data_IF_331632944028
#
_entry.id   IF_331632944028
#
_cell.length_a   1.000
_cell.length_b   1.000
_cell.length_c   1.000
_cell.angle_alpha   90.00
_cell.angle_beta   90.00
_cell.angle_gamma   90.00
#
_symmetry.space_group_name_H-M   'P 1'
#
loop_
_entity.id
_entity.type
_entity.pdbx_description
1 polymer ?
#
# COMPACT_ATOMS: atom_id res chain seq x y z
N UNK A 1 -1.82 -8.70 11.67
CA UNK A 1 -1.87 -7.80 10.73
C UNK A 1 -2.57 -6.91 10.43
N UNK A 2 -1.75 -5.22 10.42
CA UNK A 2 -2.58 -4.26 9.98
C UNK A 2 -2.57 -3.74 8.66
N UNK A 3 -4.04 -2.91 8.59
CA UNK A 3 -4.18 -2.06 7.42
C UNK A 3 -5.24 -0.85 7.74
N UNK A 4 -4.08 -0.06 6.90
CA UNK A 4 -4.12 1.99 6.95
C UNK A 4 -4.59 2.39 5.57
N UNK A 5 -5.97 2.82 5.42
CA UNK A 5 -6.32 3.22 4.48
C UNK A 5 -7.18 2.71 3.18
N UNK A 6 -8.63 2.65 3.52
CA UNK A 6 -9.58 1.38 2.97
C UNK A 6 -9.99 2.23 1.48
N UNK A 7 -9.71 3.24 1.10
CA UNK A 7 -10.07 3.56 -0.50
C UNK A 7 -10.20 2.34 -1.36
N UNK A 8 -10.56 2.60 -2.53
CA UNK A 8 -10.97 1.80 -3.47
C UNK A 8 -9.84 0.12 -3.68
N UNK A 9 -8.53 1.16 -3.68
CA UNK A 9 -7.66 -0.21 -3.71
C UNK A 9 -7.25 -0.56 -2.33
N UNK A 10 -7.30 0.36 -1.37
CA UNK A 10 -6.87 -0.43 -0.06
C UNK A 10 -8.32 -1.33 0.50
N UNK A 11 -9.47 -1.12 0.25
CA UNK A 11 -10.15 -2.15 0.94
C UNK A 11 -9.69 -3.83 0.03
N UNK A 12 -10.31 -3.26 -1.31
CA UNK A 12 -9.80 -4.62 -1.92
C UNK A 12 -8.41 -5.37 -1.40
N UNK A 13 -8.03 -4.68 -1.44
CA UNK A 13 -6.48 -5.45 -0.61
C UNK A 13 -6.52 -6.17 0.51
N UNK A 14 -7.12 -5.12 1.66
CA UNK A 14 -7.46 -5.26 2.83
C UNK A 14 -8.26 -6.46 2.81
N UNK A 15 -9.33 -6.61 2.10
CA UNK A 15 -10.71 -7.96 1.98
C UNK A 15 -9.80 -9.25 1.66
N UNK A 16 -8.76 -9.49 1.03
CA UNK A 16 -7.98 -10.39 0.69
C UNK A 16 -7.22 -10.87 1.88
N UNK A 17 -6.45 -9.91 2.32
CA UNK A 17 -5.92 -10.22 4.17
C UNK A 17 -6.54 -10.77 5.00
N UNK A 18 -7.88 -9.96 5.31
CA UNK A 18 -8.97 -10.71 6.29
C UNK A 18 -9.59 -12.23 5.73
N UNK A 19 -9.90 -12.32 4.78
CA UNK A 19 -9.96 -13.67 3.77
C UNK A 19 -9.11 -14.66 4.49
N UNK A 20 -7.98 -14.33 4.44
CA UNK A 20 -6.60 -15.27 4.33
C UNK A 20 -6.08 -14.88 5.82
N UNK A 21 -6.51 -14.36 6.53
CA UNK A 21 -6.15 -14.16 8.11
C UNK A 21 -7.12 -14.25 8.88
N UNK A 22 -7.21 -14.53 10.18
CA UNK A 22 -8.56 -14.04 11.12
C UNK A 22 -8.00 -13.30 12.15
N UNK A 23 -6.62 -12.42 11.94
CA UNK A 23 -6.48 -11.34 13.09
C UNK A 23 -5.51 -10.26 12.19
N UNK A 24 -6.48 -9.19 11.60
CA UNK A 24 -6.13 -8.21 10.42
C UNK A 24 -7.07 -6.68 11.57
N UNK A 25 -6.73 -5.76 11.98
CA UNK A 25 -7.03 -4.59 12.60
C UNK A 25 -6.64 -3.75 11.52
N UNK A 26 -8.05 -2.95 11.05
CA UNK A 26 -7.72 -1.84 10.04
C UNK A 26 -8.04 -0.32 10.78
N UNK A 27 -8.06 0.41 10.00
CA UNK A 27 -7.85 1.77 10.03
C UNK A 27 -8.16 2.86 9.14
N UNK A 28 -8.91 4.12 9.16
CA UNK A 28 -9.20 4.67 7.96
C UNK A 28 -9.74 5.85 8.24
N UNK A 29 -9.52 7.22 8.06
CA UNK A 29 -10.42 8.53 8.11
C UNK A 29 -11.47 8.50 8.09
N UNK A 30 -12.12 7.74 7.09
CA UNK A 30 -13.73 7.46 6.59
C UNK A 30 -14.16 5.95 7.42
N UNK A 31 -14.89 6.56 8.90
CA UNK A 31 -15.78 5.23 9.44
C UNK A 31 -16.35 4.44 8.69
N UNK A 32 -17.12 4.92 7.48
CA UNK A 32 -17.99 3.69 7.04
C UNK A 32 -17.08 2.54 6.34
N UNK A 33 -15.70 3.26 5.76
CA UNK A 33 -14.51 2.05 4.76
C UNK A 33 -14.17 1.04 5.74
N UNK A 34 -14.49 1.42 7.72
CA UNK A 34 -14.12 0.99 8.50
C UNK A 34 -14.75 -0.23 9.23
N UNK A 35 -15.86 0.99 8.78
CA UNK A 35 -17.22 -0.44 9.36
C UNK A 35 -17.92 -1.26 8.29
N UNK A 36 -17.26 -1.26 7.23
CA UNK A 36 -17.50 -2.39 6.02
C UNK A 36 -16.45 -3.85 6.38
N UNK A 37 -14.96 -2.92 6.68
CA UNK A 37 -14.00 -3.86 6.81
C UNK A 37 -14.27 -5.17 7.88
N UNK A 38 -15.18 -4.16 9.02
CA UNK A 38 -15.38 -4.84 10.10
C UNK A 38 -16.62 -6.07 10.02
N UNK A 39 -17.25 -6.22 8.97
CA UNK A 39 -18.40 -6.47 8.31
C UNK A 39 -17.68 -8.21 7.84
N UNK A 40 -16.53 -7.97 7.24
CA UNK A 40 -15.44 -8.74 6.68
C UNK A 40 -15.22 -9.51 7.39
N UNK A 41 -14.83 -9.29 8.86
CA UNK A 41 -13.88 -9.72 9.79
C UNK A 41 -12.88 -9.19 10.10
N UNK A 42 -12.72 -7.50 9.74
CA UNK A 42 -11.58 -7.15 10.45
C UNK A 42 -11.92 -6.08 12.01
N UNK A 43 -10.86 -6.19 12.83
CA UNK A 43 -11.22 -5.55 14.29
C UNK A 43 -10.80 -3.89 14.10
N UNK A 44 -11.70 -3.18 14.22
CA UNK A 44 -11.59 -1.47 14.08
C UNK A 44 -10.69 -1.14 14.90
N UNK A 45 -9.35 -0.53 14.39
CA UNK A 45 -8.78 0.71 15.36
C UNK A 45 -8.93 2.15 15.79
N UNK A 46 -8.74 2.46 16.14
CA UNK A 46 -9.28 4.13 16.88
C UNK A 46 -7.98 4.83 16.18
N UNK A 47 -7.04 4.64 15.82
CA UNK A 47 -5.88 5.21 15.13
C UNK A 47 -4.83 4.64 14.46
N UNK A 48 -4.11 4.80 13.74
CA UNK A 48 -2.47 4.51 13.44
C UNK A 48 -1.61 3.91 14.54
N UNK A 49 -1.48 4.72 15.64
CA UNK A 49 -0.88 4.14 16.65
C UNK A 49 -1.78 2.46 16.96
N UNK A 50 -2.74 2.77 17.14
CA UNK A 50 -3.43 1.61 17.73
C UNK A 50 -3.43 0.27 16.74
N UNK A 51 -2.87 0.23 15.74
CA UNK A 51 -3.08 -0.62 14.04
C UNK A 51 -1.58 -0.96 14.41
N UNK A 52 -0.20 -0.25 15.27
CA UNK A 52 0.92 -0.81 15.31
C UNK A 52 0.59 -1.67 16.57
N UNK A 53 0.03 -0.95 17.41
CA UNK A 53 0.65 -2.08 18.74
C UNK A 53 -0.29 -3.22 18.48
N UNK A 54 -0.90 -3.75 18.06
CA UNK A 54 -1.58 -4.76 17.37
C UNK A 54 -1.37 -5.35 16.07
N UNK A 55 -0.27 -5.24 15.49
CA UNK A 55 0.47 -5.87 14.27
C UNK A 55 2.10 -5.60 14.37
N UNK A 56 2.37 -6.76 13.53
CA UNK A 56 3.87 -7.28 13.23
C UNK A 56 3.99 -6.69 11.36
N UNK A 57 3.04 -6.96 10.78
CA UNK A 57 3.22 -6.30 9.54
C UNK A 57 1.97 -5.28 9.13
N UNK A 58 1.99 -4.25 8.54
CA UNK A 58 0.88 -3.02 8.52
C UNK A 58 1.27 -2.79 6.92
N UNK A 59 0.59 -2.62 6.77
CA UNK A 59 -0.05 -2.23 4.93
C UNK A 59 -0.76 -1.03 4.75
N UNK A 60 -0.05 -0.49 4.22
CA UNK A 60 -0.71 1.48 4.20
C UNK A 60 -0.77 1.48 2.71
N UNK A 61 -2.36 2.28 2.30
CA UNK A 61 -2.97 2.68 1.28
C UNK A 61 -2.98 3.39 1.00
N UNK A 62 -2.76 5.13 1.39
CA UNK A 62 -3.38 5.98 1.36
C UNK A 62 -3.03 7.05 0.27
N UNK A 63 -3.85 8.35 -0.25
CA UNK A 63 -3.69 9.00 -1.76
C UNK A 63 -2.75 9.65 -2.15
N UNK A 64 -1.83 10.14 -1.36
CA UNK A 64 -0.71 11.25 -1.47
C UNK A 64 0.56 10.52 -0.58
N UNK A 65 2.04 11.23 -0.58
CA UNK A 65 2.67 11.59 0.28
C UNK A 65 2.78 12.12 1.50
N UNK A 66 2.04 13.41 1.43
CA UNK A 66 1.48 14.02 3.07
C UNK A 66 0.39 12.87 3.58
N UNK A 67 -0.05 11.88 3.36
CA UNK A 67 -0.69 11.04 4.15
C UNK A 67 0.04 9.84 4.67
N UNK A 68 1.23 9.68 4.14
CA UNK A 68 2.23 8.92 4.37
C UNK A 68 3.12 9.72 5.85
N UNK A 69 3.32 10.51 5.31
CA UNK A 69 4.24 10.95 6.87
C UNK A 69 2.90 11.63 7.90
N UNK A 70 1.54 11.39 7.92
CA UNK A 70 0.75 12.17 8.61
C UNK A 70 0.53 10.59 9.58
N UNK A 71 0.37 9.04 8.62
CA UNK A 71 -0.14 8.25 9.06
C UNK A 71 1.24 7.54 9.79
N UNK A 72 2.15 7.92 9.60
CA UNK A 72 3.37 7.53 10.42
C UNK A 72 4.05 8.36 11.71
N UNK A 73 4.09 9.64 11.48
CA UNK A 73 4.60 9.98 12.42
C UNK A 73 4.05 11.60 12.48
N UNK A 74 2.48 11.73 12.24
CA UNK A 74 1.46 12.88 12.68
C UNK A 74 1.06 12.34 14.03
N UNK A 75 0.36 13.10 15.06
CA UNK A 75 -0.52 12.59 15.75
C UNK A 75 -1.66 11.16 16.07
N UNK A 76 -0.81 10.27 17.15
CA UNK A 76 -1.20 9.15 17.02
C UNK A 76 -0.97 8.22 15.85
N UNK A 77 0.27 8.80 15.76
CA UNK A 77 0.56 7.76 14.48
C UNK A 77 1.38 6.39 14.70
N UNK A 78 1.75 5.82 13.37
CA UNK A 78 2.54 4.55 13.58
C UNK A 78 3.76 5.02 14.83
N UNK A 79 4.42 5.80 14.15
CA UNK A 79 5.93 5.52 15.96
C UNK A 79 5.37 5.72 16.92
N UNK A 80 4.08 6.39 17.18
CA UNK A 80 3.88 6.48 19.02
C UNK A 80 4.05 4.76 19.71
N UNK A 81 3.33 3.96 18.93
CA UNK A 81 3.22 2.82 19.09
C UNK A 81 4.31 1.51 18.46
N UNK A 82 5.64 2.15 17.67
CA UNK A 82 6.61 1.71 17.20
C UNK A 82 7.25 0.30 17.88
N UNK A 83 7.55 -1.03 17.66
CA UNK A 83 8.60 -2.13 18.29
C UNK A 83 9.40 -2.35 17.16
N UNK A 84 10.34 -3.02 17.66
CA UNK A 84 11.56 -3.41 17.04
C UNK A 84 11.18 -4.80 16.09
N UNK A 85 9.76 -5.22 16.12
CA UNK A 85 9.45 -6.25 14.98
C UNK A 85 8.13 -5.70 14.04
N UNK A 86 8.24 -4.77 13.83
CA UNK A 86 7.65 -3.96 13.01
C UNK A 86 7.65 -3.82 12.28
N UNK A 87 6.91 -4.23 10.90
CA UNK A 87 7.13 -4.01 9.38
C UNK A 87 6.22 -3.47 8.47
N UNK A 88 6.69 -2.32 7.65
CA UNK A 88 5.52 -1.06 7.13
C UNK A 88 5.66 -1.61 5.74
N UNK A 89 4.71 -1.69 4.82
CA UNK A 89 4.36 -2.29 3.28
C UNK A 89 3.89 -0.97 3.00
N UNK A 90 4.48 -0.21 2.21
CA UNK A 90 3.86 0.75 1.79
C UNK A 90 3.28 0.66 0.04
N UNK A 91 1.99 1.19 -0.26
CA UNK A 91 1.39 0.39 -1.16
C UNK A 91 0.59 1.41 -1.66
N UNK A 92 1.00 2.85 -1.30
CA UNK A 92 0.69 4.35 -2.03
C UNK A 92 0.98 4.45 -3.48
N UNK A 93 1.10 5.18 -4.37
CA UNK A 93 1.82 5.95 -5.28
C UNK A 93 2.33 7.53 -4.83
N UNK A 94 3.39 6.98 -4.53
CA UNK A 94 3.98 8.21 -3.81
C UNK A 94 5.68 8.48 -4.17
N UNK A 95 6.05 9.58 -4.22
CA UNK A 95 7.34 9.92 -4.73
C UNK A 95 8.62 8.96 -3.83
N UNK A 96 9.97 8.18 -4.54
CA UNK A 96 11.00 7.27 -4.17
C UNK A 96 11.64 8.24 -3.06
N UNK A 97 11.53 9.40 -2.61
CA UNK A 97 11.77 9.86 -1.71
C UNK A 97 11.31 10.28 -0.34
N UNK A 98 9.89 9.69 -0.43
CA UNK A 98 8.97 10.01 0.51
C UNK A 98 9.11 8.26 1.11
N UNK A 99 9.41 7.41 0.17
CA UNK A 99 9.69 6.14 0.49
C UNK A 99 11.13 5.66 1.52
N UNK A 100 12.21 6.21 1.18
CA UNK A 100 13.22 6.95 1.68
C UNK A 100 13.51 7.84 3.01
N UNK A 101 12.55 8.47 2.86
CA UNK A 101 12.66 9.09 4.15
C UNK A 101 11.69 8.63 5.42
N UNK A 102 10.95 8.18 4.80
CA UNK A 102 9.84 7.04 5.90
C UNK A 102 11.16 6.02 6.46
N UNK A 103 11.37 5.04 5.75
CA UNK A 103 12.45 4.07 5.81
C UNK A 103 13.59 4.89 6.98
N UNK A 104 13.83 5.61 6.85
CA UNK A 104 15.37 6.51 7.78
C UNK A 104 14.71 7.07 8.63
N UNK A 105 13.29 8.00 9.03
CA UNK A 105 12.61 7.94 10.07
C UNK A 105 12.03 7.01 10.77
N UNK A 106 11.62 5.71 10.37
CA UNK A 106 11.25 4.79 11.44
C UNK A 106 12.30 3.95 11.40
N UNK A 107 13.18 3.55 10.87
CA UNK A 107 14.58 3.06 11.62
C UNK A 107 15.18 3.30 12.60
N UNK A 108 14.94 4.81 13.01
CA UNK A 108 15.48 5.37 14.14
C UNK A 108 15.06 4.44 15.53
N UNK A 109 13.49 4.09 15.38
CA UNK A 109 12.63 3.35 15.89
C UNK A 109 12.87 1.85 15.76
N UNK A 110 13.58 1.13 14.94
CA UNK A 110 14.21 -0.57 14.50
C UNK A 110 12.57 -0.71 14.02
N UNK A 111 11.71 0.10 13.37
CA UNK A 111 10.97 -0.02 12.37
C UNK A 111 11.49 -0.55 10.73
N UNK A 112 11.29 -1.70 10.20
CA UNK A 112 11.58 -1.19 8.60
C UNK A 112 10.62 -1.16 7.86
N UNK A 113 10.95 -0.51 6.44
CA UNK A 113 9.60 -0.02 5.92
C UNK A 113 9.91 -0.15 4.10
N UNK A 114 9.36 -0.77 3.71
CA UNK A 114 9.49 -1.43 2.50
C UNK A 114 8.55 -0.67 1.49
N UNK A 115 8.87 -0.27 -0.27
CA UNK A 115 7.57 0.07 -1.20
C UNK A 115 7.56 -1.13 -1.74
N UNK A 116 5.95 -1.23 -1.83
CA UNK A 116 5.50 -2.52 -2.11
C UNK A 116 3.71 -1.84 -3.21
N UNK A 117 4.61 -1.28 -3.86
CA UNK A 117 3.93 -0.49 -4.88
C UNK A 117 2.96 -1.33 -5.99
N UNK A 118 1.50 -1.34 -6.19
CA UNK A 118 1.08 -2.27 -6.75
C UNK A 118 0.50 -2.13 -8.53
N UNK A 119 0.42 -2.76 -9.30
CA UNK A 119 -0.25 -2.59 -10.62
C UNK A 119 -1.42 -3.57 -10.98
N UNK A 120 -2.29 -2.93 -11.83
CA UNK A 120 -4.18 -3.94 -12.00
C UNK A 120 -4.98 -3.75 -11.62
N UNK A 121 -4.85 -2.18 -10.73
CA UNK A 121 -6.26 -1.50 -10.37
C UNK A 121 -6.78 -2.29 -9.33
N UNK A 122 -8.60 -1.87 -9.10
CA UNK A 122 -8.98 -2.46 -7.95
C UNK A 122 -9.47 -3.48 -8.57
N UNK A 123 -10.00 -4.31 -9.34
CA UNK A 123 -10.13 -5.26 -10.28
C UNK A 123 -9.55 -6.50 -10.12
N UNK A 124 -8.38 -6.31 -9.90
CA UNK A 124 -7.40 -7.26 -9.79
C UNK A 124 -7.16 -6.94 -8.64
N UNK A 125 -7.13 -6.32 -7.45
CA UNK A 125 -6.80 -6.04 -5.73
C UNK A 125 -8.27 -7.70 -5.35
N UNK A 126 -8.93 -7.16 -5.85
CA UNK A 126 -10.46 -8.14 -5.25
C UNK A 126 -10.10 -9.20 -5.46
N UNK A 127 -9.51 -10.03 -6.24
CA UNK A 127 -9.65 -11.35 -6.49
C UNK A 127 -8.01 -11.92 -6.37
N UNK A 128 -7.35 -10.80 -5.72
CA UNK A 128 -5.56 -11.18 -5.33
C UNK A 128 -4.65 -11.84 -6.28
N UNK A 129 -5.11 -11.29 -7.89
CA UNK A 129 -3.89 -11.16 -8.76
C UNK A 129 -3.38 -9.62 -9.41
N UNK A 130 -2.77 -8.89 -7.98
CA UNK A 130 -1.76 -7.98 -8.28
C UNK A 130 -0.75 -8.18 -8.81
N UNK A 131 0.03 -7.15 -9.55
CA UNK A 131 1.51 -7.02 -9.47
C UNK A 131 1.94 -6.39 -8.97
N UNK A 132 3.27 -6.60 -8.23
CA UNK A 132 3.61 -5.93 -7.19
C UNK A 132 5.12 -5.56 -7.57
N UNK A 133 5.65 -3.97 -7.37
CA UNK A 133 7.14 -3.99 -7.32
C UNK A 133 7.32 -3.50 -6.84
N UNK A 134 8.29 -4.44 -6.40
CA UNK A 134 8.73 -4.19 -4.66
C UNK A 134 10.45 -3.79 -4.50
N UNK A 135 10.39 -2.57 -4.17
CA UNK A 135 11.53 -2.27 -3.59
C UNK A 135 12.63 -2.34 -2.24
N UNK A 136 13.71 -2.96 -1.98
CA UNK A 136 14.46 -4.02 -0.71
C UNK A 136 13.85 -4.98 -1.14
N UNK A 137 13.44 -5.52 -1.50
CA UNK A 137 13.29 -7.25 -1.48
C UNK A 137 13.94 -8.26 -0.51
N UNK A 138 15.39 -8.00 -1.20
CA UNK A 138 16.48 -9.10 -0.33
C UNK A 138 16.55 -8.71 1.12
N UNK A 139 16.50 -7.54 1.44
CA UNK A 139 16.32 -7.01 3.36
C UNK A 139 15.01 -7.89 3.76
N UNK A 140 13.54 -7.65 2.96
CA UNK A 140 12.45 -7.56 3.49
C UNK A 140 12.38 -9.20 4.19
N UNK A 141 11.37 -9.13 5.36
CA UNK A 141 11.40 -10.42 6.48
C UNK A 141 10.62 -11.64 5.62
N UNK A 142 10.72 -12.41 6.03
CA UNK A 142 9.78 -13.74 5.48
C UNK A 142 8.32 -13.42 5.82
N UNK A 143 8.21 -12.89 6.89
CA UNK A 143 6.35 -12.44 7.69
C UNK A 143 5.80 -11.40 6.35
N UNK A 144 6.55 -10.33 5.79
CA UNK A 144 5.93 -9.42 5.37
C UNK A 144 5.68 -10.21 3.80
N UNK A 145 7.12 -10.84 3.59
CA UNK A 145 6.85 -11.70 1.99
C UNK A 145 5.42 -12.60 2.09
N UNK A 146 5.30 -13.11 2.91
CA UNK A 146 4.05 -13.58 3.25
C UNK A 146 2.45 -12.96 2.97
N UNK A 147 2.68 -11.91 3.63
CA UNK A 147 1.68 -10.97 3.83
C UNK A 147 1.46 -10.51 1.94
N UNK A 148 2.40 -10.43 1.57
CA UNK A 148 2.37 -9.73 -0.20
C UNK A 148 2.11 -10.92 -1.17
N UNK A 149 2.49 -12.03 -0.38
CA UNK A 149 1.98 -13.27 -1.70
C UNK A 149 0.33 -13.48 -1.12
N UNK A 150 -0.30 -12.83 -0.46
CA UNK A 150 -1.92 -12.68 -0.23
C UNK A 150 -2.84 -12.08 -1.12
N UNK A 151 -2.32 -10.90 -1.26
CA UNK A 151 -3.03 -10.23 -2.70
C UNK A 151 -1.98 -9.97 -3.97
N UNK A 152 -0.54 -10.66 -3.94
CA UNK A 152 0.04 -11.01 -4.81
C UNK A 152 0.12 -12.04 -5.89
N UNK A 153 -0.36 -11.79 -7.23
CA UNK A 153 -0.48 -13.22 -8.35
C UNK A 153 1.21 -13.13 -8.90
N UNK A 154 1.86 -11.60 -8.68
CA UNK A 154 3.13 -11.92 -9.50
C UNK A 154 4.00 -10.21 -8.55
N UNK A 155 5.16 -10.75 -8.34
CA UNK A 155 6.30 -9.88 -7.22
C UNK A 155 7.29 -9.48 -8.55
N UNK A 156 7.50 -8.23 -8.70
CA UNK A 156 8.35 -7.57 -9.43
C UNK A 156 9.62 -6.84 -8.76
N UNK A 157 10.98 -7.71 -8.59
CA UNK A 157 11.64 -7.02 -7.69
C UNK A 157 12.94 -5.75 -8.68
N UNK A 158 12.36 -4.66 -7.76
CA UNK A 158 12.76 -3.84 -8.74
C UNK A 158 13.92 -2.80 -8.00
N UNK A 159 14.91 -3.37 -6.87
CA UNK A 159 16.07 -2.83 -6.91
C UNK A 159 15.62 -2.08 -5.47
N UNK A 160 16.67 -1.69 -5.02
CA UNK A 160 16.88 -1.12 -3.43
C UNK A 160 15.07 -0.56 -3.14
N UNK A 161 15.25 0.15 -1.94
CA UNK A 161 14.34 0.90 -1.06
C UNK A 161 14.36 2.10 -1.91
N UNK A 162 12.74 2.21 -2.26
CA UNK A 162 12.33 3.30 -3.56
C UNK A 162 12.08 2.83 -4.56
N UNK A 163 12.68 2.15 -5.33
CA UNK A 163 12.77 1.32 -6.87
C UNK A 163 11.69 1.21 -7.07
N UNK A 164 10.92 0.78 -6.32
CA UNK A 164 9.46 -0.03 -6.96
C UNK A 164 8.18 1.18 -6.50
N UNK A 165 8.51 2.56 -6.30
CA UNK A 165 7.82 3.60 -6.20
C UNK A 165 8.29 4.27 -7.51
N UNK A 166 9.58 4.45 -8.20
CA UNK A 166 10.47 4.78 -9.03
C UNK A 166 9.60 4.20 -10.15
N UNK A 167 9.38 2.60 -10.32
CA UNK A 167 9.08 1.40 -11.06
C UNK A 167 7.37 1.88 -11.59
N UNK A 168 6.94 2.07 -10.37
CA UNK A 168 5.22 2.61 -10.48
C UNK A 168 5.05 3.84 -11.17
N UNK A 169 5.63 4.57 -10.73
CA UNK A 169 5.52 6.07 -11.51
C UNK A 169 5.60 6.06 -12.96
N UNK A 170 7.29 5.61 -13.19
CA UNK A 170 7.40 5.25 -14.51
C UNK A 170 6.12 4.20 -15.76
N UNK A 171 5.66 3.15 -15.07
CA UNK A 171 4.40 2.52 -15.25
C UNK A 171 3.23 3.37 -15.59
N UNK A 172 2.85 4.30 -14.64
CA UNK A 172 1.65 5.43 -14.70
C UNK A 172 1.95 5.77 -16.08
N UNK A 173 3.45 6.88 -16.11
CA UNK A 173 3.53 8.01 -17.02
C UNK A 173 3.20 6.99 -18.61
N UNK A 174 4.18 6.01 -18.66
CA UNK A 174 3.32 4.89 -19.73
C UNK A 174 2.25 4.71 -20.26
N UNK A 175 1.33 4.48 -19.06
CA UNK A 175 -0.36 4.09 -18.75
C UNK A 175 -1.16 5.00 -19.35
N UNK A 176 -0.56 6.39 -18.66
CA UNK A 176 -1.52 7.66 -19.21
C UNK A 176 -0.81 8.33 -20.63
N UNK A 177 -0.03 8.04 -21.06
CA UNK A 177 0.76 8.72 -22.20
C UNK A 177 0.01 7.88 -23.83
N UNK A 178 0.09 6.37 -23.54
CA UNK A 178 -0.79 5.18 -24.45
C UNK A 178 -2.56 5.75 -24.44
N UNK A 179 -2.86 6.26 -23.15
CA UNK A 179 -4.54 6.83 -23.08
C UNK A 179 -4.69 7.65 -23.67
N UNK A 180 -4.02 9.18 -23.02
CA UNK A 180 -4.23 9.80 -24.52
C UNK A 180 -3.98 9.72 -25.29
N UNK A 181 -2.83 9.14 -26.12
CA UNK A 181 -2.74 9.41 -27.25
C UNK A 181 -4.03 8.44 -28.21
N UNK A 182 -4.52 7.12 -27.86
CA UNK A 182 -5.44 6.50 -28.16
C UNK A 182 -6.44 7.25 -28.25
N UNK A 183 -7.09 8.08 -27.21
CA UNK A 183 -8.19 9.07 -27.06
C UNK A 183 -8.06 10.15 -27.90
N UNK A 184 -7.12 10.54 -27.87
CA UNK A 184 -6.38 11.90 -29.52
C UNK A 184 -6.83 11.07 -30.67
N UNK A 185 -6.24 9.99 -31.22
CA UNK A 185 -6.93 9.23 -32.06
C UNK A 185 -8.44 8.40 -32.61
N UNK A 186 -8.61 8.58 -31.36
CA UNK A 186 -10.24 8.30 -31.51
C UNK A 186 -11.16 9.58 -32.12
N UNK A 187 -10.67 10.73 -31.10
CA UNK A 187 -11.32 11.71 -31.66
C UNK A 187 -11.25 12.47 -32.75
N UNK A 188 -10.14 12.22 -33.61
CA UNK A 188 -9.42 12.43 -35.00
C UNK A 188 -10.10 11.76 -35.55
N UNK A 189 -10.86 10.46 -35.67
CA UNK A 189 -11.45 9.30 -36.18
C UNK A 189 -12.77 9.77 -36.46
N UNK A 190 -13.39 10.42 -35.60
CA UNK A 190 -15.10 10.71 -35.08
C UNK A 190 -15.36 12.28 -36.06
N UNK A 191 -13.50 13.05 -35.91
CA UNK A 191 -14.48 14.43 -36.41
C UNK A 191 -13.75 14.18 -38.27
N UNK A 192 -13.59 13.55 -38.59
CA UNK A 192 -12.96 13.45 -39.81
C UNK A 192 -14.08 12.43 -41.05
N UNK A 193 -15.21 11.34 -40.33
CA UNK A 193 -15.83 10.52 -40.83
C UNK A 193 -17.36 11.06 -40.77
#
# INVERSE_FOLDING_TARGET
YGYIGLGDMGSAMAENLIRNSSDVTVYDINPEAVQEAVLHGATAAASPADVAQQSDVISICVPADEHITQVLTGPEGVIEAAHENLVILIHSTVLPDTIVNAKNTMSEHNVQVFDVCVAGGATQARIGAQTVLVGGMDEMPVTAKEVIKIYADEIIEAGSIGSGAALKIAVNVMTYAQFAAATTAHDLMTTTG
#
